data_IF_817175857716
#
_entry.id   IF_817175857716
#
_cell.length_a   1.000
_cell.length_b   1.000
_cell.length_c   1.000
_cell.angle_alpha   90.00
_cell.angle_beta   90.00
_cell.angle_gamma   90.00
#
_symmetry.space_group_name_H-M   'P 1'
#
loop_
_entity.id
_entity.type
_entity.pdbx_description
1 polymer ?
#
# COMPACT_ATOMS: atom_id res chain seq x y z
N UNK A 1 0.55 2.72 -24.71
CA UNK A 1 0.68 3.12 -22.91
C UNK A 1 1.74 4.60 -23.25
N UNK A 2 1.07 5.52 -22.83
CA UNK A 2 1.96 6.77 -22.59
C UNK A 2 3.21 6.69 -21.62
N UNK A 3 3.09 6.17 -20.75
CA UNK A 3 3.97 5.73 -19.75
C UNK A 3 4.98 4.62 -19.92
N UNK A 4 4.88 3.79 -21.04
CA UNK A 4 5.78 2.85 -21.41
C UNK A 4 6.04 1.29 -21.37
N UNK A 5 4.41 1.62 -20.83
CA UNK A 5 3.93 -0.01 -19.87
C UNK A 5 3.09 -0.53 -20.95
N UNK A 6 3.32 -1.78 -21.54
CA UNK A 6 2.65 -2.00 -22.42
C UNK A 6 2.18 -3.82 -21.84
N UNK A 7 0.79 -4.28 -23.20
CA UNK A 7 0.03 -5.03 -22.55
C UNK A 7 0.47 -6.41 -21.88
N UNK A 8 1.68 -6.60 -21.95
CA UNK A 8 2.27 -7.98 -21.84
C UNK A 8 3.05 -7.53 -20.00
N UNK A 9 3.20 -6.31 -20.04
CA UNK A 9 3.73 -6.44 -18.70
C UNK A 9 2.62 -6.30 -17.24
N UNK A 10 1.66 -6.39 -17.25
CA UNK A 10 0.13 -6.35 -16.16
C UNK A 10 -1.39 -6.60 -17.14
N UNK A 11 -2.07 -7.26 -16.16
CA UNK A 11 -3.16 -7.30 -16.40
C UNK A 11 -4.26 -5.65 -16.83
N UNK A 12 -3.43 -5.41 -18.60
CA UNK A 12 -3.99 -3.92 -18.72
C UNK A 12 -5.82 -3.93 -18.61
N UNK A 13 -6.61 -5.37 -18.97
CA UNK A 13 -8.00 -5.12 -18.26
C UNK A 13 -8.28 -4.30 -17.41
N UNK A 14 -8.07 -5.27 -16.56
CA UNK A 14 -8.12 -5.38 -14.75
C UNK A 14 -7.93 -3.27 -14.51
N UNK A 15 -6.28 -3.11 -15.04
CA UNK A 15 -5.84 -1.76 -14.94
C UNK A 15 -6.59 -1.05 -15.47
N UNK A 16 -7.10 -1.29 -16.75
CA UNK A 16 -8.05 0.00 -17.34
C UNK A 16 -8.95 0.13 -16.82
N UNK A 17 -10.00 -0.83 -16.08
CA UNK A 17 -11.02 -0.26 -15.99
C UNK A 17 -11.22 0.48 -14.31
N UNK A 18 -10.17 0.15 -13.33
CA UNK A 18 -9.70 0.85 -12.31
C UNK A 18 -9.34 2.15 -12.85
N UNK A 19 -8.90 2.41 -13.89
CA UNK A 19 -8.29 3.86 -14.79
C UNK A 19 -9.51 4.34 -14.78
N UNK A 20 -10.37 4.08 -15.90
CA UNK A 20 -11.66 4.26 -16.51
C UNK A 20 -12.60 4.61 -14.81
N UNK A 21 -12.64 4.21 -14.11
CA UNK A 21 -13.46 4.90 -12.62
C UNK A 21 -12.92 5.74 -12.08
N UNK A 22 -12.00 6.18 -12.27
CA UNK A 22 -11.00 7.29 -11.36
C UNK A 22 -11.19 8.72 -12.57
N UNK A 23 -11.35 8.04 -14.01
CA UNK A 23 -11.54 9.34 -14.87
C UNK A 23 -12.73 9.20 -15.36
N UNK A 24 -13.51 9.08 -14.54
CA UNK A 24 -15.35 9.29 -15.05
C UNK A 24 -15.53 9.94 -13.51
N UNK A 25 -14.90 9.66 -12.75
CA UNK A 25 -15.02 10.71 -11.34
C UNK A 25 -14.50 11.97 -11.50
N UNK A 26 -13.27 12.17 -12.37
CA UNK A 26 -12.95 13.60 -12.43
C UNK A 26 -13.01 14.03 -13.69
N UNK A 27 -13.14 13.24 -13.85
CA UNK A 27 -13.05 14.26 -15.59
C UNK A 27 -11.60 13.69 -16.24
N UNK A 28 -10.46 13.64 -15.65
CA UNK A 28 -9.86 13.30 -16.38
C UNK A 28 -8.63 12.79 -15.13
N UNK A 29 -7.87 11.73 -15.79
CA UNK A 29 -6.70 11.04 -14.49
C UNK A 29 -5.04 11.84 -15.27
N UNK A 30 -4.32 11.89 -14.14
CA UNK A 30 -3.20 12.23 -14.63
C UNK A 30 -2.02 11.41 -14.72
N UNK A 31 -1.28 11.14 -15.94
CA UNK A 31 -0.27 10.50 -16.06
C UNK A 31 0.81 9.67 -14.65
N UNK A 32 0.51 10.43 -13.93
CA UNK A 32 1.10 10.13 -11.94
C UNK A 32 0.12 8.55 -11.79
N UNK A 33 -1.02 8.95 -11.95
CA UNK A 33 -2.38 8.12 -11.35
C UNK A 33 -2.36 6.85 -12.69
N UNK A 34 -1.77 6.95 -13.53
CA UNK A 34 -1.84 5.83 -14.45
C UNK A 34 -0.38 5.17 -13.69
N UNK A 35 0.31 5.36 -13.66
CA UNK A 35 1.70 5.06 -13.16
C UNK A 35 1.50 4.56 -11.87
N UNK A 36 0.97 4.41 -11.04
CA UNK A 36 0.44 4.08 -9.87
C UNK A 36 -0.05 3.00 -9.62
N UNK A 37 -1.24 2.69 -10.86
CA UNK A 37 -1.90 1.93 -11.34
C UNK A 37 -1.44 0.86 -11.83
N UNK A 38 -0.47 0.89 -12.29
CA UNK A 38 0.35 0.16 -13.22
C UNK A 38 1.60 -0.31 -12.21
N UNK A 39 1.69 0.15 -11.40
CA UNK A 39 2.78 -0.41 -10.47
C UNK A 39 2.26 -1.69 -9.72
N UNK A 40 1.61 -0.87 -9.28
CA UNK A 40 0.40 -2.05 -8.77
C UNK A 40 0.18 -3.29 -9.25
N UNK A 41 -0.18 -3.30 -10.15
CA UNK A 41 -0.63 -4.08 -10.94
C UNK A 41 0.78 -4.92 -11.09
N UNK A 42 1.63 -4.67 -11.38
CA UNK A 42 3.38 -4.92 -11.94
C UNK A 42 3.26 -5.54 -10.46
N UNK A 43 3.29 -5.21 -9.25
CA UNK A 43 3.30 -5.71 -7.74
C UNK A 43 2.75 -7.11 -7.59
N UNK A 44 1.66 -7.13 -8.10
CA UNK A 44 0.56 -8.08 -7.77
C UNK A 44 0.51 -9.27 -8.69
N UNK A 45 2.10 -9.20 -10.03
CA UNK A 45 1.94 -10.35 -10.36
C UNK A 45 2.16 -11.27 -9.75
N UNK A 46 2.78 -11.50 -8.66
CA UNK A 46 3.04 -12.24 -7.94
C UNK A 46 1.95 -12.97 -6.99
N UNK A 47 1.70 -13.94 -5.75
CA UNK A 47 0.23 -13.77 -4.28
C UNK A 47 1.41 -13.13 -3.27
N UNK A 48 0.61 -12.09 -2.92
CA UNK A 48 1.09 -11.61 -2.17
C UNK A 48 0.74 -12.44 -0.73
N UNK A 49 2.02 -11.76 -0.38
CA UNK A 49 2.38 -12.65 1.34
C UNK A 49 1.49 -12.13 2.45
N UNK A 50 1.49 -10.92 2.19
CA UNK A 50 0.76 -10.18 3.11
C UNK A 50 -0.61 -9.67 2.68
N UNK A 51 -1.53 -9.65 3.50
CA UNK A 51 -2.83 -8.88 3.12
C UNK A 51 -3.95 -8.64 4.63
N UNK A 52 -3.98 -7.16 4.32
CA UNK A 52 -4.95 -6.60 5.60
C UNK A 52 -6.41 -7.47 5.38
N UNK A 53 -6.35 -7.82 6.53
CA UNK A 53 -7.57 -8.41 6.69
C UNK A 53 -8.74 -7.30 7.54
N UNK A 54 -8.48 -6.98 8.90
CA UNK A 54 -9.56 -6.34 9.31
C UNK A 54 -8.40 -4.99 10.15
N UNK A 55 -9.14 -4.09 10.21
CA UNK A 55 -8.77 -2.50 10.24
C UNK A 55 -9.72 -1.74 11.26
N UNK A 56 -9.18 -1.39 12.48
CA UNK A 56 -10.12 0.03 12.93
C UNK A 56 -9.45 0.90 13.88
N UNK A 57 -9.85 2.03 13.53
CA UNK A 57 -8.76 2.95 14.54
C UNK A 57 -9.87 3.79 15.26
N UNK A 58 -9.17 4.38 16.02
CA UNK A 58 -9.83 5.71 17.20
C UNK A 58 -8.73 6.66 17.25
N UNK A 59 -9.75 7.93 17.15
CA UNK A 59 -8.82 8.97 17.65
C UNK A 59 -9.87 10.19 18.59
N UNK A 60 -9.38 10.49 19.76
CA UNK A 60 -10.03 11.44 20.19
C UNK A 60 -9.44 12.31 21.17
N UNK A 61 -9.48 13.93 21.42
CA UNK A 61 -8.81 14.79 21.93
C UNK A 61 -8.43 14.11 23.00
N UNK A 62 -8.44 13.54 24.04
CA UNK A 62 -8.17 13.19 25.21
C UNK A 62 -7.29 12.06 25.23
N UNK A 63 -7.12 11.39 24.46
CA UNK A 63 -6.41 10.17 24.13
C UNK A 63 -5.48 10.08 23.16
N UNK A 64 -4.29 9.56 22.65
CA UNK A 64 -3.65 9.34 21.75
C UNK A 64 -4.51 8.69 20.66
N UNK A 65 -4.45 8.37 19.30
CA UNK A 65 -5.12 7.02 18.74
C UNK A 65 -4.61 5.95 18.87
N UNK A 66 -5.92 5.75 18.50
CA UNK A 66 -5.36 3.88 18.90
C UNK A 66 -5.45 2.87 17.89
N UNK A 67 -5.30 1.80 17.36
CA UNK A 67 -5.29 1.60 16.01
C UNK A 67 -5.59 -0.27 16.54
N UNK A 68 -6.38 -1.57 15.94
CA UNK A 68 -6.54 -2.87 15.81
C UNK A 68 -6.37 -3.13 14.34
N UNK A 69 -5.05 -4.28 14.16
CA UNK A 69 -5.09 -4.53 12.52
C UNK A 69 -4.85 -5.75 12.96
N UNK A 70 -5.43 -6.92 11.85
CA UNK A 70 -5.43 -8.04 11.75
C UNK A 70 -4.71 -8.35 10.02
N UNK A 71 -3.63 -9.01 9.89
CA UNK A 71 -3.08 -9.34 9.09
C UNK A 71 -3.23 -10.56 9.01
N UNK A 72 -2.73 -10.84 7.48
CA UNK A 72 -2.75 -12.60 7.05
C UNK A 72 -1.46 -12.42 6.50
N UNK A 73 -0.11 -13.21 7.16
CA UNK A 73 0.89 -13.37 6.79
C UNK A 73 1.25 -15.14 6.22
N UNK A 74 1.22 -14.81 4.83
CA UNK A 74 1.84 -16.09 4.53
C UNK A 74 -0.06 -17.65 4.56
N UNK A 75 -0.93 -16.92 4.67
CA UNK A 75 -2.37 -17.51 5.14
C UNK A 75 -2.30 -17.44 7.08
N UNK A 76 -1.41 -17.36 7.48
CA UNK A 76 -1.27 -17.37 9.23
C UNK A 76 -1.84 -15.64 9.64
N UNK A 77 -3.10 -16.18 10.36
CA UNK A 77 -3.32 -14.47 10.99
C UNK A 77 -2.74 -14.07 12.06
N UNK A 78 -2.73 -12.71 12.00
CA UNK A 78 -1.49 -12.01 12.88
C UNK A 78 -2.45 -10.87 13.36
N UNK A 79 -2.55 -10.30 14.46
CA UNK A 79 -3.21 -9.36 14.98
C UNK A 79 -2.75 -8.23 16.11
N UNK A 80 -2.77 -7.12 15.81
CA UNK A 80 -2.47 -6.38 17.45
C UNK A 80 -3.07 -5.18 17.35
N UNK A 81 -3.13 -4.64 18.78
CA UNK A 81 -3.31 -3.11 18.76
C UNK A 81 -2.67 -2.19 19.12
N UNK A 82 -1.86 -0.90 18.52
CA UNK A 82 -0.87 0.29 19.01
C UNK A 82 -1.65 1.14 19.03
N UNK A 83 -0.23 2.16 19.35
CA UNK A 83 -0.59 3.70 19.88
C UNK A 83 -0.14 3.97 18.83
N UNK A 84 -0.81 5.68 18.53
CA UNK A 84 -0.36 6.13 17.63
C UNK A 84 0.08 7.79 17.85
N UNK A 85 1.68 8.14 18.12
CA UNK A 85 1.27 9.50 18.63
C UNK A 85 0.99 11.07 17.95
N UNK A 86 1.08 10.50 16.56
CA UNK A 86 0.47 11.49 15.75
C UNK A 86 -0.79 11.51 14.80
N UNK A 87 -1.55 10.19 15.64
CA UNK A 87 -2.78 10.25 15.19
C UNK A 87 -2.88 8.74 14.44
N UNK A 88 -4.40 8.48 13.92
CA UNK A 88 -4.36 6.98 13.48
C UNK A 88 -3.58 6.83 12.96
N UNK A 89 -3.43 7.41 11.26
CA UNK A 89 -2.31 6.70 10.30
C UNK A 89 -1.36 5.86 10.73
N UNK A 90 -0.50 6.82 12.05
CA UNK A 90 0.70 6.59 12.94
C UNK A 90 0.05 5.09 13.67
N UNK A 91 -0.87 4.90 14.03
CA UNK A 91 -1.04 3.97 15.11
C UNK A 91 -1.67 2.46 13.92
N UNK A 92 -1.73 2.66 12.90
CA UNK A 92 -2.07 2.14 11.76
C UNK A 92 -0.39 1.13 11.58
N UNK A 93 0.49 1.74 11.45
CA UNK A 93 1.75 1.87 10.53
C UNK A 93 2.30 0.98 11.90
N UNK A 94 2.48 1.41 13.47
CA UNK A 94 3.20 0.57 14.22
C UNK A 94 2.19 -0.65 14.07
N UNK A 95 1.19 -0.76 14.26
CA UNK A 95 0.72 -1.89 14.47
C UNK A 95 1.20 -2.83 13.46
N UNK A 96 1.23 -2.20 12.42
CA UNK A 96 1.73 -3.41 11.00
C UNK A 96 2.71 -3.46 11.12
N UNK A 97 4.05 -2.90 11.12
CA UNK A 97 5.31 -3.07 11.75
C UNK A 97 5.60 -3.83 12.93
N UNK A 98 4.65 -3.72 14.04
CA UNK A 98 4.73 -5.02 15.05
C UNK A 98 5.01 -5.83 14.45
N UNK A 99 3.81 -6.06 13.63
CA UNK A 99 3.45 -7.64 13.40
C UNK A 99 4.35 -7.95 11.93
N UNK A 100 5.00 -7.27 11.47
CA UNK A 100 5.91 -7.91 10.45
C UNK A 100 7.13 -7.88 11.10
N UNK A 101 7.45 -7.17 11.73
CA UNK A 101 8.99 -7.42 12.80
C UNK A 101 9.86 -6.36 11.84
N UNK A 102 9.64 -5.47 10.81
CA UNK A 102 10.02 -4.37 9.87
C UNK A 102 10.76 -3.53 10.22
N UNK A 103 11.98 -3.27 10.12
CA UNK A 103 12.62 -1.68 9.94
C UNK A 103 12.50 -0.89 9.10
N UNK A 104 11.39 0.00 9.34
CA UNK A 104 11.13 0.94 7.62
C UNK A 104 10.91 2.46 8.61
N UNK A 105 11.69 3.05 7.15
CA UNK A 105 11.39 4.35 7.73
C UNK A 105 10.79 4.92 6.38
N UNK A 106 9.34 5.74 6.82
CA UNK A 106 8.77 6.53 5.74
C UNK A 106 9.47 7.53 5.66
N UNK A 107 9.62 7.68 3.96
CA UNK A 107 10.57 9.02 3.59
C UNK A 107 9.45 9.63 2.48
N UNK A 108 8.59 9.55 2.31
CA UNK A 108 7.43 10.29 1.52
C UNK A 108 5.88 9.65 1.75
N UNK A 109 4.89 10.29 1.93
CA UNK A 109 3.53 10.32 2.34
C UNK A 109 2.98 11.17 1.54
N UNK A 110 2.27 11.33 0.59
CA UNK A 110 1.02 11.78 -0.39
C UNK A 110 -0.07 11.07 -0.57
N UNK A 111 -1.45 12.27 0.19
CA UNK A 111 -2.47 11.94 -0.17
C UNK A 111 -3.29 12.64 -1.04
N UNK A 112 -3.88 11.94 -2.17
CA UNK A 112 -4.45 12.38 -3.12
C UNK A 112 -5.79 12.03 -3.20
N UNK A 113 -7.00 13.19 -3.41
CA UNK A 113 -8.27 12.79 -3.42
C UNK A 113 -8.97 12.69 -4.46
N UNK A 114 -9.46 11.19 -4.95
CA UNK A 114 -9.94 11.13 -6.44
C UNK A 114 -11.22 11.01 -6.26
N UNK A 115 -11.99 11.89 -7.14
CA UNK A 115 -14.01 11.78 -6.87
C UNK A 115 -14.08 12.76 -6.43
N UNK A 116 -15.46 12.70 -6.09
CA UNK A 116 -16.14 13.57 -5.39
C UNK A 116 -17.21 13.25 -5.12
N UNK A 117 -17.89 13.77 -3.58
CA UNK A 117 -18.45 13.76 -2.88
C UNK A 117 -19.14 12.07 -2.40
N UNK A 118 -19.65 11.39 -1.44
CA UNK A 118 -19.70 9.89 -0.77
C UNK A 118 -19.27 9.26 -1.88
N UNK A 119 -18.30 9.18 -3.16
CA UNK A 119 -17.92 8.30 -3.87
C UNK A 119 -15.86 8.61 -4.12
N UNK A 120 -15.93 9.64 -3.52
CA UNK A 120 -14.47 9.99 -3.28
C UNK A 120 -13.63 8.98 -2.75
N UNK A 121 -12.47 8.90 -3.28
CA UNK A 121 -11.85 7.83 -3.11
C UNK A 121 -10.08 8.45 -2.52
N UNK A 122 -9.55 7.99 -1.42
CA UNK A 122 -8.69 8.49 -1.16
C UNK A 122 -7.21 7.60 -1.88
N UNK A 123 -6.47 8.27 -2.48
CA UNK A 123 -5.40 7.60 -2.87
C UNK A 123 -4.21 8.56 -2.40
N UNK A 124 -3.47 7.04 -1.20
CA UNK A 124 -2.27 7.36 -0.62
C UNK A 124 -1.05 7.00 -1.28
N UNK A 125 0.33 7.50 -1.88
CA UNK A 125 1.38 7.00 -1.75
C UNK A 125 1.93 7.07 -0.72
N UNK A 126 3.31 6.65 -0.71
CA UNK A 126 4.39 6.08 0.30
C UNK A 126 5.49 5.39 -0.39
N UNK A 127 6.40 5.96 0.15
CA UNK A 127 7.78 5.20 -0.12
C UNK A 127 8.77 5.27 0.91
N UNK A 128 9.45 4.12 0.99
CA UNK A 128 9.92 3.62 2.50
C UNK A 128 10.95 3.11 1.80
N UNK A 129 11.56 3.61 3.52
CA UNK A 129 12.85 2.92 3.20
C UNK A 129 13.39 1.41 4.11
N UNK A 130 13.80 0.36 3.52
CA UNK A 130 14.20 -1.02 3.92
C UNK A 130 15.90 -1.43 3.36
N UNK A 131 16.57 -1.27 4.55
CA UNK A 131 17.97 -1.82 4.04
C UNK A 131 18.69 -1.00 3.35
N UNK A 132 18.56 0.50 3.09
CA UNK A 132 18.89 1.47 2.37
C UNK A 132 18.33 1.54 0.93
N UNK A 133 17.46 0.76 0.30
CA UNK A 133 16.46 0.50 -0.72
C UNK A 133 15.40 1.19 -0.04
N UNK A 134 14.77 1.56 -1.37
CA UNK A 134 13.31 2.37 -1.52
C UNK A 134 12.50 1.88 -2.26
N UNK A 135 11.14 1.56 -1.38
CA UNK A 135 9.71 0.78 -2.09
C UNK A 135 8.63 1.70 -2.23
N UNK A 136 8.18 1.61 -3.06
CA UNK A 136 6.94 2.22 -3.44
C UNK A 136 5.52 1.28 -2.75
N UNK A 137 4.81 2.18 -2.21
CA UNK A 137 3.75 1.57 -1.55
C UNK A 137 2.09 2.46 -2.30
N UNK A 138 0.96 1.64 -2.87
CA UNK A 138 0.13 2.86 -3.26
C UNK A 138 -0.70 2.20 -2.75
N UNK A 139 -2.17 2.70 -2.29
CA UNK A 139 -3.63 2.30 -1.37
C UNK A 139 -4.33 3.41 -1.75
N UNK A 140 -5.96 2.99 -2.21
CA UNK A 140 -6.60 3.25 -2.58
C UNK A 140 -8.11 2.86 -1.91
N UNK A 141 -8.56 3.53 -1.33
CA UNK A 141 -10.15 3.69 -0.69
C UNK A 141 -10.75 4.67 -0.09
N UNK A 142 -12.02 4.32 0.30
CA UNK A 142 -12.95 5.63 0.71
C UNK A 142 -12.57 6.38 1.47
N UNK A 143 -11.68 5.52 3.00
CA UNK A 143 -11.17 5.84 3.80
C UNK A 143 -9.63 6.17 4.03
N UNK A 144 -9.49 7.13 4.32
CA UNK A 144 -7.42 7.57 4.65
C UNK A 144 -6.65 6.58 5.14
N UNK A 145 -7.52 6.36 6.38
CA UNK A 145 -6.75 5.02 7.22
C UNK A 145 -6.46 3.86 6.41
N UNK A 146 -7.45 3.48 5.98
CA UNK A 146 -7.25 2.66 4.98
C UNK A 146 -6.51 2.45 3.97
N UNK A 147 -6.77 3.54 3.05
CA UNK A 147 -5.64 3.85 1.95
C UNK A 147 -4.96 3.84 2.87
N UNK A 148 -4.32 4.60 3.77
CA UNK A 148 -2.84 4.48 4.23
C UNK A 148 -1.99 3.11 4.80
N UNK A 149 -3.09 2.63 5.12
CA UNK A 149 -2.59 0.59 6.16
C UNK A 149 -2.47 -0.04 4.50
N UNK A 150 -3.57 0.05 3.43
CA UNK A 150 -3.16 -0.56 1.96
C UNK A 150 -1.66 -0.15 1.57
N UNK A 151 -1.23 0.96 1.57
CA UNK A 151 0.00 1.39 0.74
C UNK A 151 0.95 0.86 1.74
N UNK A 152 0.67 0.63 2.96
CA UNK A 152 2.12 0.30 3.52
C UNK A 152 2.12 -1.18 3.47
N UNK A 153 1.10 -2.22 3.54
CA UNK A 153 1.14 -3.35 3.12
C UNK A 153 1.63 -4.06 1.51
N UNK A 154 1.36 -3.15 0.67
CA UNK A 154 1.95 -3.15 -0.49
C UNK A 154 3.42 -2.43 -0.81
N UNK A 155 3.88 -1.74 0.05
CA UNK A 155 5.32 -1.46 0.04
C UNK A 155 5.82 -2.97 0.81
N UNK A 156 5.52 -3.60 1.74
CA UNK A 156 6.40 -4.77 2.69
C UNK A 156 6.11 -5.88 1.23
N UNK A 157 5.11 -5.81 0.69
CA UNK A 157 5.00 -7.48 -0.50
C UNK A 157 6.12 -7.04 -1.65
N UNK A 158 6.42 -5.56 -1.41
CA UNK A 158 7.73 -5.25 -2.46
C UNK A 158 8.93 -5.70 -2.17
N UNK A 159 8.80 -5.02 -0.79
CA UNK A 159 9.91 -5.65 -0.12
C UNK A 159 10.15 -7.50 0.12
N UNK A 160 9.10 -7.97 -0.03
CA UNK A 160 9.41 -8.92 0.25
C UNK A 160 9.63 -9.96 -0.87
N UNK A 161 9.27 -9.52 -2.13
CA UNK A 161 9.80 -9.92 -3.13
C UNK A 161 10.86 -9.84 -3.55
N UNK A 162 11.69 -8.42 -3.23
CA UNK A 162 13.02 -8.04 -3.22
C UNK A 162 13.69 -8.88 -2.20
N UNK A 163 13.69 -9.54 -0.95
CA UNK A 163 14.23 -10.12 -0.17
C UNK A 163 13.85 -12.22 -1.54
N UNK A 164 12.92 -12.20 -1.50
CA UNK A 164 12.85 -13.86 -1.95
C UNK A 164 13.93 -13.45 -3.73
N UNK A 165 13.94 -12.59 -4.30
CA UNK A 165 14.64 -12.21 -5.65
C UNK A 165 16.37 -12.39 -5.38
N UNK A 166 16.38 -11.72 -4.01
CA UNK A 166 17.76 -11.85 -3.54
C UNK A 166 18.48 -12.89 -3.19
N UNK A 167 17.79 -13.92 -2.58
CA UNK A 167 17.92 -15.18 -2.19
C UNK A 167 17.97 -16.53 -3.51
N UNK A 168 17.60 -16.11 -4.15
CA UNK A 168 17.13 -16.75 -5.52
C UNK A 168 18.60 -16.29 -5.85
N UNK A 169 19.11 -15.34 -6.26
CA UNK A 169 20.74 -15.29 -6.85
C UNK A 169 21.60 -15.38 -6.05
N UNK A 170 21.60 -15.27 -4.87
CA UNK A 170 22.73 -15.82 -3.66
C UNK A 170 22.76 -17.99 -4.32
N UNK A 171 21.56 -18.63 -4.09
CA UNK A 171 21.40 -19.73 -4.29
C UNK A 171 22.25 -20.29 -5.48
N UNK A 172 22.15 -18.98 -6.59
CA UNK A 172 22.58 -19.34 -8.20
C UNK A 172 24.21 -18.93 -7.78
N UNK A 173 24.73 -18.74 -7.29
CA UNK A 173 26.33 -18.12 -6.79
C UNK A 173 27.41 -19.00 -6.05
N UNK A 174 26.37 -20.09 -5.75
CA UNK A 174 26.81 -21.01 -5.47
C UNK A 174 26.97 -22.31 -5.81
#
# INVERSE_FOLDING_TARGET
>A
ADMGYTEQDYDLDKLYEAFLKLADKKGQVFDYDLEALAFIDMQQGDEDRLVLDKLSAHSTKEYPATAFVQLQLDGEKLSTSSIGGNGPVDAVYNAILNLTGLEIKMSHYNLTAKGEGAEALGQVDIVVEHEGRKFHGVGLATDIVESSALALVHAINAIYRAHKVANIKNHKHH
#
